data_IF_455630509120
#
_entry.id   IF_455630509120
#
_cell.length_a   1.000
_cell.length_b   1.000
_cell.length_c   1.000
_cell.angle_alpha   90.00
_cell.angle_beta   90.00
_cell.angle_gamma   90.00
#
_symmetry.space_group_name_H-M   'P 1'
#
loop_
_entity.id
_entity.type
_entity.pdbx_description
1 polymer ?
#
# COMPACT_ATOMS: atom_id res chain seq x y z
N UNK A 1 14.77 -27.35 7.06
CA UNK A 1 15.42 -26.64 5.99
C UNK A 1 15.22 -25.31 6.72
N UNK A 2 16.31 -23.95 6.94
CA UNK A 2 15.43 -22.55 7.68
C UNK A 2 14.45 -22.16 6.19
N UNK A 3 13.27 -21.67 6.33
CA UNK A 3 12.05 -21.65 5.71
C UNK A 3 12.90 -20.06 4.93
N UNK A 4 12.76 -20.04 3.46
CA UNK A 4 13.50 -18.41 2.69
C UNK A 4 12.39 -17.55 3.00
N UNK A 5 12.45 -17.04 3.64
CA UNK A 5 11.58 -15.55 4.09
C UNK A 5 10.97 -14.79 2.82
N UNK A 6 9.71 -14.53 2.77
CA UNK A 6 9.13 -14.34 1.29
C UNK A 6 10.27 -12.87 0.70
N UNK A 7 10.02 -12.60 -0.16
CA UNK A 7 10.59 -11.03 -0.48
C UNK A 7 9.70 -9.97 -0.35
N UNK A 8 10.81 -9.05 0.51
CA UNK A 8 9.50 -7.82 0.64
C UNK A 8 9.73 -6.93 -1.00
N UNK A 9 8.56 -6.12 -1.26
CA UNK A 9 8.24 -5.71 -1.89
C UNK A 9 9.86 -4.71 -2.52
N UNK A 10 10.37 -3.72 -1.33
CA UNK A 10 11.38 -2.86 -1.38
C UNK A 10 12.49 -4.04 -1.61
N UNK A 11 12.59 -4.93 -0.95
CA UNK A 11 13.66 -5.87 -1.29
C UNK A 11 13.94 -6.23 -2.43
N UNK A 12 12.55 -6.50 -3.50
CA UNK A 12 12.65 -6.81 -4.76
C UNK A 12 13.09 -5.85 -5.56
N UNK A 13 12.47 -4.40 -5.52
CA UNK A 13 12.79 -3.14 -6.16
C UNK A 13 14.29 -2.81 -5.93
N UNK A 14 15.01 -3.09 -4.92
CA UNK A 14 16.66 -2.84 -4.65
C UNK A 14 17.30 -4.20 -5.46
N UNK A 15 16.45 -4.97 -5.25
CA UNK A 15 17.33 -6.56 -6.02
C UNK A 15 17.39 -6.34 -7.60
N UNK A 16 16.38 -5.51 -7.62
CA UNK A 16 16.14 -5.45 -9.30
C UNK A 16 16.74 -4.72 -9.89
N UNK A 17 17.17 -2.89 -9.31
CA UNK A 17 17.98 -2.03 -9.76
C UNK A 17 19.51 -2.76 -9.44
N UNK A 18 19.73 -3.58 -8.68
CA UNK A 18 21.03 -3.83 -8.25
C UNK A 18 21.74 -4.71 -10.01
N UNK A 19 20.80 -5.73 -10.27
CA UNK A 19 20.44 -6.42 -11.05
C UNK A 19 21.10 -5.80 -12.46
N UNK A 20 19.93 -4.86 -12.52
CA UNK A 20 19.86 -3.67 -13.67
C UNK A 20 21.41 -3.05 -13.79
N UNK A 21 22.40 -2.95 -12.74
CA UNK A 21 23.46 -1.88 -12.92
C UNK A 21 24.36 -3.15 -12.93
N UNK A 22 24.45 -4.15 -12.44
CA UNK A 22 25.38 -5.04 -12.85
C UNK A 22 25.59 -6.12 -14.11
N UNK A 23 24.47 -5.97 -14.76
CA UNK A 23 24.06 -6.22 -15.94
C UNK A 23 24.79 -5.05 -17.23
N UNK A 24 24.14 -3.99 -16.55
CA UNK A 24 25.01 -3.09 -17.52
C UNK A 24 26.34 -2.87 -17.17
N UNK A 25 27.27 -3.30 -16.33
CA UNK A 25 28.48 -3.17 -15.96
C UNK A 25 29.58 -4.64 -16.62
N UNK A 26 28.35 -5.57 -17.26
CA UNK A 26 28.78 -6.84 -17.61
C UNK A 26 29.21 -7.85 -16.60
N UNK A 27 29.13 -7.80 -15.53
CA UNK A 27 29.32 -8.51 -14.11
C UNK A 27 28.22 -9.59 -14.21
N UNK A 28 28.67 -10.85 -14.04
CA UNK A 28 27.96 -12.00 -13.47
C UNK A 28 27.48 -12.35 -12.30
N UNK A 29 26.67 -12.76 -11.82
CA UNK A 29 26.50 -13.63 -10.51
C UNK A 29 27.50 -13.62 -9.94
N UNK A 30 28.94 -14.49 -10.43
CA UNK A 30 29.65 -15.45 -9.67
C UNK A 30 30.70 -14.06 -9.69
N UNK A 31 31.17 -13.11 -10.47
CA UNK A 31 31.75 -11.97 -10.20
C UNK A 31 31.28 -11.17 -8.89
N UNK A 32 30.56 -10.77 -8.84
CA UNK A 32 29.37 -10.20 -7.94
C UNK A 32 29.53 -10.90 -6.37
N UNK A 33 29.80 -12.25 -6.76
CA UNK A 33 29.98 -13.23 -5.50
C UNK A 33 31.35 -13.01 -4.89
N UNK A 34 31.76 -13.29 -5.49
CA UNK A 34 33.78 -13.04 -5.29
C UNK A 34 34.04 -11.24 -4.80
N UNK A 35 33.24 -10.05 -5.27
CA UNK A 35 33.44 -9.16 -4.96
C UNK A 35 33.36 -9.10 -3.31
N UNK A 36 31.72 -9.91 -3.16
CA UNK A 36 31.49 -9.49 -1.82
C UNK A 36 31.97 -11.13 -0.73
N UNK A 37 32.90 -11.68 -1.00
CA UNK A 37 33.43 -12.50 -0.56
C UNK A 37 32.48 -13.90 -0.16
N UNK A 38 31.69 -14.28 -1.06
CA UNK A 38 30.30 -14.49 -0.56
C UNK A 38 29.61 -15.56 -1.48
N UNK A 39 28.51 -16.76 -1.44
CA UNK A 39 27.92 -17.35 -2.11
C UNK A 39 27.32 -16.69 -3.76
N UNK A 40 27.67 -17.48 -4.75
CA UNK A 40 26.18 -16.58 -5.51
C UNK A 40 25.13 -17.00 -5.76
N UNK A 41 24.69 -17.81 -4.59
CA UNK A 41 23.33 -18.15 -4.02
C UNK A 41 22.84 -17.06 -3.20
N UNK A 42 23.88 -16.11 -2.40
CA UNK A 42 23.78 -15.00 -1.88
C UNK A 42 23.35 -14.03 -2.60
N UNK A 43 24.27 -13.58 -3.84
CA UNK A 43 24.05 -12.52 -4.76
C UNK A 43 22.85 -12.97 -5.37
N UNK A 44 22.34 -14.26 -5.32
CA UNK A 44 20.78 -14.03 -6.66
C UNK A 44 19.55 -14.00 -5.14
N UNK A 45 19.53 -13.93 -3.89
CA UNK A 45 18.80 -13.83 -2.95
C UNK A 45 18.31 -12.83 -2.58
N UNK A 46 19.45 -11.60 -2.78
CA UNK A 46 20.04 -10.14 -2.26
C UNK A 46 18.98 -9.43 -3.75
N UNK A 47 19.38 -9.79 -5.16
CA UNK A 47 18.63 -9.54 -6.24
C UNK A 47 17.03 -10.06 -6.19
N UNK A 48 16.47 -10.75 -5.70
CA UNK A 48 15.24 -11.60 -5.79
C UNK A 48 14.24 -10.75 -4.06
N UNK A 49 15.37 -9.76 -3.58
CA UNK A 49 14.67 -9.11 -2.19
C UNK A 49 14.47 -10.34 -1.18
N UNK A 50 14.94 -11.69 -0.99
CA UNK A 50 14.80 -12.31 -0.69
C UNK A 50 15.84 -12.38 1.19
N UNK A 51 16.70 -12.02 1.20
CA UNK A 51 17.99 -11.21 1.89
C UNK A 51 18.31 -9.75 1.95
N UNK A 52 18.16 -9.25 3.61
CA UNK A 52 18.75 -8.32 3.14
C UNK A 52 20.83 -7.28 2.53
N UNK A 53 20.65 -6.31 2.07
CA UNK A 53 21.96 -5.91 1.76
C UNK A 53 22.12 -4.93 2.99
N UNK A 54 23.79 -5.41 3.73
CA UNK A 54 24.20 -5.01 4.38
C UNK A 54 24.43 -3.75 3.76
N UNK A 55 24.99 -2.44 4.56
CA UNK A 55 25.67 -1.22 4.25
C UNK A 55 27.23 -0.83 3.79
N UNK A 56 27.65 -2.33 4.38
CA UNK A 56 29.15 -2.88 3.51
C UNK A 56 28.89 -3.16 2.07
N UNK A 57 28.43 -4.09 2.15
CA UNK A 57 27.81 -5.22 1.08
C UNK A 57 27.15 -4.29 0.02
N UNK A 58 26.39 -3.22 0.32
CA UNK A 58 25.73 -2.44 -0.86
C UNK A 58 26.56 -1.04 -1.21
N UNK A 59 27.98 -0.58 -0.50
CA UNK A 59 28.53 0.51 -1.07
C UNK A 59 29.88 -0.55 -1.71
N UNK A 60 30.30 -2.01 -1.79
CA UNK A 60 31.13 -2.33 -2.55
C UNK A 60 30.73 -2.53 -3.97
N UNK A 61 28.89 -3.21 -4.05
CA UNK A 61 28.62 -3.34 -5.27
C UNK A 61 28.00 -2.48 -6.17
N UNK A 62 27.80 -1.28 -5.68
CA UNK A 62 27.69 0.32 -5.82
C UNK A 62 28.83 0.74 -6.75
N UNK A 63 30.32 0.37 -6.27
CA UNK A 63 31.50 0.74 -6.79
C UNK A 63 31.92 -0.38 -7.63
N UNK A 64 31.17 -1.67 -7.60
CA UNK A 64 32.13 -2.70 -8.70
C UNK A 64 30.93 -2.53 -9.87
N UNK A 65 29.83 -1.91 -9.77
CA UNK A 65 28.79 -2.09 -10.97
C UNK A 65 28.72 -0.69 -11.88
N UNK A 66 30.03 0.63 -11.20
CA UNK A 66 30.43 1.37 -12.25
C UNK A 66 28.76 2.11 -11.40
N UNK A 67 28.25 1.99 -10.72
CA UNK A 67 27.18 3.38 -10.64
C UNK A 67 27.17 4.65 -10.04
N UNK A 68 27.61 5.51 -11.11
CA UNK A 68 28.66 6.97 -10.95
C UNK A 68 26.98 8.04 -10.65
N UNK A 69 26.15 7.87 -10.66
CA UNK A 69 25.21 8.81 -11.17
C UNK A 69 24.24 8.93 -9.35
N UNK A 70 25.07 9.71 -8.74
CA UNK A 70 24.58 10.19 -7.33
C UNK A 70 23.17 9.94 -7.03
N UNK A 71 22.50 10.21 -7.39
CA UNK A 71 20.76 10.04 -7.35
C UNK A 71 20.82 8.76 -7.59
N UNK A 72 21.22 7.69 -8.58
CA UNK A 72 20.95 6.56 -8.38
C UNK A 72 21.60 5.52 -6.71
N UNK A 73 22.69 6.27 -6.17
CA UNK A 73 23.57 5.67 -5.40
C UNK A 73 22.77 6.23 -3.91
N UNK A 74 22.07 7.29 -3.56
CA UNK A 74 20.99 7.75 -2.73
C UNK A 74 19.69 6.81 -3.02
N UNK A 75 19.26 6.37 -3.92
CA UNK A 75 17.99 5.80 -4.16
C UNK A 75 18.22 4.20 -3.48
N UNK A 76 19.31 3.65 -4.24
CA UNK A 76 19.88 2.25 -3.55
C UNK A 76 19.99 2.01 -1.97
N UNK A 77 20.69 3.46 -1.31
CA UNK A 77 21.26 3.41 -0.34
C UNK A 77 19.53 3.10 0.89
N UNK A 78 18.74 4.10 0.41
CA UNK A 78 17.53 4.65 0.57
C UNK A 78 16.83 3.64 0.91
N UNK A 79 16.56 2.46 0.09
CA UNK A 79 15.87 1.27 -0.18
C UNK A 79 16.64 0.31 0.51
N UNK A 80 17.81 0.09 0.58
CA UNK A 80 18.67 -1.11 1.49
C UNK A 80 18.09 -0.60 3.05
N UNK A 81 18.29 0.63 2.97
CA UNK A 81 18.06 1.19 4.65
C UNK A 81 16.52 0.71 5.47
N UNK A 82 15.83 1.07 4.71
CA UNK A 82 13.76 1.08 4.90
C UNK A 82 13.65 -0.64 4.72
N UNK A 83 14.47 -1.09 3.45
CA UNK A 83 14.25 -2.81 3.74
C UNK A 83 14.39 -3.89 4.98
N UNK A 84 15.94 -2.90 4.80
CA UNK A 84 16.80 -3.35 6.03
C UNK A 84 16.14 -3.21 7.70
N UNK A 85 15.50 -1.89 8.12
CA UNK A 85 14.90 -1.21 9.01
C UNK A 85 13.79 -2.07 9.43
N UNK A 86 12.88 -1.96 8.33
CA UNK A 86 11.18 -2.96 8.27
C UNK A 86 11.68 -4.55 8.63
N UNK A 87 12.39 -4.95 8.56
CA UNK A 87 12.81 -6.93 8.53
C UNK A 87 12.89 -6.91 10.44
N UNK A 88 13.12 -5.52 11.09
CA UNK A 88 13.79 -5.66 12.41
C UNK A 88 12.61 -4.39 13.26
N UNK A 89 12.05 -4.22 12.96
CA UNK A 89 11.12 -2.85 13.56
C UNK A 89 9.73 -2.61 13.81
N UNK A 90 8.88 -3.22 12.59
CA UNK A 90 7.54 -3.20 12.51
C UNK A 90 6.85 -3.63 13.43
N UNK A 91 6.17 -2.56 13.99
CA UNK A 91 4.80 -2.35 14.60
C UNK A 91 4.13 -3.77 15.05
N UNK A 92 3.92 -4.12 13.20
CA UNK A 92 2.70 -5.18 13.31
C UNK A 92 3.19 -6.41 13.44
N UNK A 93 4.97 -6.72 14.06
CA UNK A 93 5.03 -7.62 14.83
C UNK A 93 4.51 -8.18 16.10
N UNK A 94 3.88 -7.28 16.78
CA UNK A 94 3.35 -7.67 17.98
C UNK A 94 1.98 -8.08 17.46
N UNK A 95 1.36 -7.93 16.34
CA UNK A 95 0.41 -8.99 15.94
C UNK A 95 0.31 -10.15 14.64
N UNK A 96 1.57 -10.78 15.03
CA UNK A 96 1.87 -11.32 14.26
C UNK A 96 1.70 -12.76 13.86
N UNK A 97 0.35 -13.33 14.67
CA UNK A 97 -1.15 -14.35 15.07
C UNK A 97 -2.14 -14.06 13.94
N UNK A 98 -2.35 -13.29 14.20
CA UNK A 98 -3.30 -13.10 13.42
C UNK A 98 -3.41 -12.53 11.62
N UNK A 99 -2.22 -11.88 11.37
CA UNK A 99 -2.04 -11.11 9.98
C UNK A 99 -1.30 -12.01 9.37
N UNK A 100 -2.33 -12.53 8.09
CA UNK A 100 -1.71 -13.21 6.95
C UNK A 100 -0.27 -11.67 6.12
N UNK A 101 0.70 -13.14 5.90
CA UNK A 101 1.94 -12.31 5.25
C UNK A 101 1.56 -10.94 3.83
N UNK A 102 0.51 -11.66 3.31
CA UNK A 102 0.10 -10.62 2.39
C UNK A 102 -0.56 -9.68 2.85
N UNK A 103 -1.28 -9.42 3.88
CA UNK A 103 -2.05 -8.19 4.25
C UNK A 103 -0.69 -7.33 5.16
N UNK A 104 0.23 -8.08 5.76
CA UNK A 104 1.50 -7.77 6.81
C UNK A 104 2.15 -7.10 5.74
N UNK A 105 2.66 -7.60 4.24
CA UNK A 105 3.30 -6.41 3.36
C UNK A 105 2.80 -5.50 2.84
N UNK A 106 1.24 -5.42 2.88
CA UNK A 106 0.51 -3.97 2.49
C UNK A 106 0.81 -2.90 3.97
N UNK A 107 0.60 -3.33 5.00
CA UNK A 107 0.95 -2.43 5.98
C UNK A 107 2.21 -1.95 6.32
N UNK A 108 3.24 -2.49 5.58
CA UNK A 108 4.27 -2.81 5.43
C UNK A 108 4.39 -1.26 4.51
N UNK A 109 3.91 -1.84 2.96
CA UNK A 109 4.29 -0.47 2.30
C UNK A 109 3.38 0.97 2.50
N UNK A 110 2.15 0.57 3.10
CA UNK A 110 1.23 2.30 3.46
C UNK A 110 1.82 2.74 4.79
N UNK A 111 3.09 2.29 5.42
CA UNK A 111 3.54 2.89 6.17
C UNK A 111 5.09 3.67 6.02
N UNK A 112 5.75 3.52 4.59
CA UNK A 112 6.82 3.70 3.95
C UNK A 112 6.17 4.65 2.96
N UNK A 113 4.60 5.02 2.52
CA UNK A 113 4.55 5.75 1.44
C UNK A 113 4.25 6.96 1.94
N UNK A 114 4.70 8.12 0.98
CA UNK A 114 4.06 9.23 1.33
C UNK A 114 2.98 9.93 0.56
N UNK A 115 2.34 9.03 -0.70
CA UNK A 115 0.74 9.11 -0.80
C UNK A 115 0.22 7.91 -1.02
N UNK A 116 -1.13 8.06 -1.28
CA UNK A 116 -2.11 6.84 -1.41
C UNK A 116 -3.12 7.16 -2.40
N UNK A 117 -3.43 6.55 -3.56
CA UNK A 117 -4.36 7.28 -4.50
C UNK A 117 -5.50 5.89 -4.54
N UNK A 118 -6.56 5.98 -4.83
CA UNK A 118 -7.63 4.59 -4.28
C UNK A 118 -8.86 5.09 -5.07
N UNK A 119 -9.19 3.84 -5.87
CA UNK A 119 -10.43 4.04 -6.62
C UNK A 119 -11.08 2.53 -5.89
N UNK A 120 -12.27 2.92 -5.11
CA UNK A 120 -13.15 2.01 -3.85
C UNK A 120 -14.11 2.10 -4.84
N UNK A 121 -15.19 0.38 -4.92
CA UNK A 121 -16.34 0.02 -5.28
C UNK A 121 -17.28 -0.60 -4.54
N UNK A 122 -16.66 -1.32 -3.14
CA UNK A 122 -17.84 -2.23 -2.32
C UNK A 122 -17.49 -1.44 -1.15
N UNK A 123 -15.99 -1.08 -0.81
CA UNK A 123 -15.87 -0.98 0.68
C UNK A 123 -15.49 0.58 1.01
N UNK A 124 -15.95 1.51 2.13
CA UNK A 124 -14.97 2.34 2.33
C UNK A 124 -13.61 1.95 2.61
N UNK A 125 -12.27 2.95 2.31
CA UNK A 125 -11.10 2.54 2.60
C UNK A 125 -11.06 2.41 3.92
N UNK A 126 -10.01 1.46 4.63
CA UNK A 126 -9.77 0.74 5.71
C UNK A 126 -8.95 2.01 6.85
N UNK A 127 -8.35 2.79 6.25
CA UNK A 127 -7.85 4.23 6.79
C UNK A 127 -8.84 5.24 6.98
N UNK A 128 -10.14 4.83 6.62
CA UNK A 128 -11.29 5.91 6.57
C UNK A 128 -12.22 5.31 8.08
N UNK A 129 -12.02 3.97 7.95
CA UNK A 129 -12.94 3.05 9.13
C UNK A 129 -13.10 4.04 10.01
N UNK A 130 -14.46 3.67 10.66
CA UNK A 130 -14.99 3.47 12.14
C UNK A 130 -14.65 2.07 12.94
N UNK A 131 -14.16 1.98 13.65
CA UNK A 131 -14.55 0.67 14.56
C UNK A 131 -15.49 -0.13 13.97
N UNK A 132 -16.64 0.21 14.09
CA UNK A 132 -17.77 -0.53 14.03
C UNK A 132 -18.00 -1.09 12.94
N UNK A 133 -17.69 -0.45 12.03
CA UNK A 133 -17.96 -0.48 10.35
C UNK A 133 -16.66 -1.85 9.92
N UNK A 134 -15.34 -1.40 10.39
CA UNK A 134 -13.90 -1.67 10.13
C UNK A 134 -14.44 -3.23 10.81
N UNK A 135 -15.32 -3.77 12.30
CA UNK A 135 -15.64 -4.69 13.04
C UNK A 135 -16.52 -5.67 11.72
N UNK A 136 -17.80 -4.78 11.21
CA UNK A 136 -18.86 -5.29 10.85
C UNK A 136 -18.07 -6.49 9.19
N UNK A 137 -17.12 -5.30 8.57
CA UNK A 137 -16.56 -5.71 7.56
C UNK A 137 -15.66 -7.01 7.86
N UNK A 138 -14.72 -7.60 8.99
CA UNK A 138 -13.86 -8.36 9.29
C UNK A 138 -14.79 -9.77 9.28
N UNK A 139 -15.43 -9.46 10.35
CA UNK A 139 -16.81 -10.49 10.46
C UNK A 139 -17.62 -10.99 9.11
N UNK A 140 -17.62 -10.33 7.99
CA UNK A 140 -18.17 -10.66 7.06
C UNK A 140 -17.21 -11.57 6.33
N UNK A 141 -16.18 -11.16 5.89
CA UNK A 141 -14.88 -11.27 5.48
C UNK A 141 -14.38 -13.08 5.67
N UNK A 142 -14.91 -13.86 6.71
CA UNK A 142 -15.10 -14.99 7.32
C UNK A 142 -13.04 -15.28 7.61
N UNK A 143 -12.47 -14.63 7.19
CA UNK A 143 -10.83 -14.98 7.32
C UNK A 143 -10.31 -15.18 8.82
N UNK A 144 -11.48 -14.46 9.75
CA UNK A 144 -11.02 -14.69 11.29
C UNK A 144 -12.31 -15.57 11.83
N UNK A 145 -11.78 -16.46 12.82
CA UNK A 145 -12.70 -17.71 13.73
C UNK A 145 -13.46 -17.38 14.65
N UNK A 146 -12.98 -16.35 15.43
CA UNK A 146 -13.01 -16.19 17.00
C UNK A 146 -13.18 -14.19 17.27
N UNK A 147 -13.84 -13.93 17.95
CA UNK A 147 -14.30 -12.33 18.56
C UNK A 147 -13.08 -11.88 18.71
N UNK A 148 -11.99 -12.73 19.25
CA UNK A 148 -10.52 -12.40 19.83
C UNK A 148 -9.59 -12.11 18.73
N UNK A 149 -9.72 -12.63 17.54
CA UNK A 149 -9.08 -12.42 16.48
C UNK A 149 -9.75 -11.27 15.70
N UNK A 150 -11.16 -11.26 15.68
CA UNK A 150 -11.67 -10.17 15.07
C UNK A 150 -11.08 -8.57 15.83
N UNK A 151 -11.33 -9.09 16.83
CA UNK A 151 -10.81 -7.75 17.76
C UNK A 151 -9.68 -7.44 17.73
N UNK A 152 -8.67 -8.17 17.47
CA UNK A 152 -6.91 -8.19 17.13
C UNK A 152 -6.97 -7.44 15.90
N UNK A 153 -7.50 -7.80 14.88
CA UNK A 153 -7.40 -7.27 13.64
C UNK A 153 -8.11 -6.24 13.50
N UNK A 154 -9.44 -5.58 14.51
CA UNK A 154 -9.53 -4.33 14.46
C UNK A 154 -8.57 -3.26 15.32
N UNK A 155 -8.14 -3.77 16.13
CA UNK A 155 -6.74 -3.00 16.52
C UNK A 155 -5.75 -2.55 16.14
N UNK A 156 -5.21 -3.33 14.79
CA UNK A 156 -4.05 -3.31 13.67
C UNK A 156 -5.03 -2.27 12.63
N UNK A 157 -6.50 -2.26 12.53
CA UNK A 157 -6.96 -1.35 11.16
C UNK A 157 -7.17 -0.04 11.75
N UNK A 158 -7.37 0.02 13.41
CA UNK A 158 -7.29 1.31 13.80
C UNK A 158 -5.33 1.83 14.17
N UNK A 159 -4.61 0.64 14.48
CA UNK A 159 -3.61 1.62 14.19
C UNK A 159 -2.85 2.34 12.95
N UNK A 160 -3.29 1.51 11.86
CA UNK A 160 -2.63 1.99 11.03
C UNK A 160 -3.25 3.64 10.53
N UNK A 161 -4.51 3.79 10.90
CA UNK A 161 -5.06 4.95 10.28
C UNK A 161 -4.29 6.45 11.24
N UNK A 162 -3.49 5.86 11.86
CA UNK A 162 -2.33 6.99 13.01
C UNK A 162 -1.11 7.61 11.69
N UNK A 163 -1.06 7.31 10.48
CA UNK A 163 -0.54 7.78 9.10
C UNK A 163 -1.33 8.65 8.77
N UNK A 164 -2.58 8.78 8.91
CA UNK A 164 -3.11 10.14 8.56
C UNK A 164 -2.89 11.08 9.37
N UNK A 165 -2.23 11.04 10.53
CA UNK A 165 -2.17 11.57 11.12
C UNK A 165 -0.18 12.22 11.84
N UNK A 166 0.00 13.35 12.45
CA UNK A 166 1.03 13.99 12.65
C UNK A 166 1.74 15.03 11.94
N UNK A 167 3.24 15.09 11.89
CA UNK A 167 4.23 15.94 11.56
C UNK A 167 4.08 15.11 9.65
N UNK A 168 4.20 14.15 9.42
CA UNK A 168 4.60 13.26 8.56
C UNK A 168 3.51 12.57 7.79
N UNK A 169 2.68 12.65 8.37
CA UNK A 169 1.11 12.32 7.63
C UNK A 169 1.23 12.04 6.45
N UNK A 170 0.35 10.82 5.72
CA UNK A 170 0.12 10.25 4.54
C UNK A 170 -0.85 11.39 3.81
N UNK A 171 -0.44 11.77 2.47
CA UNK A 171 -1.36 12.40 1.79
C UNK A 171 -2.27 11.55 1.01
N UNK A 172 -3.82 11.39 1.24
CA UNK A 172 -4.81 10.18 0.86
C UNK A 172 -5.83 10.90 -0.52
N UNK A 173 -5.91 10.21 -1.54
CA UNK A 173 -6.90 10.22 -2.18
C UNK A 173 -7.66 9.82 -2.18
N UNK A 174 -9.21 9.38 -1.66
CA UNK A 174 -10.26 8.49 -2.10
C UNK A 174 -10.75 8.92 -3.36
N UNK A 175 -11.19 8.16 -4.77
CA UNK A 175 -12.50 7.92 -5.45
C UNK A 175 -13.58 7.04 -4.97
N UNK A 176 -14.52 7.10 -4.63
CA UNK A 176 -15.66 6.19 -4.19
C UNK A 176 -16.54 6.10 -4.90
N UNK A 177 -16.66 4.71 -5.58
CA UNK A 177 -17.94 4.87 -6.53
C UNK A 177 -19.66 4.88 -5.76
N UNK A 178 -20.23 6.31 -6.02
CA UNK A 178 -21.74 6.43 -4.97
C UNK A 178 -22.37 4.87 -4.66
N UNK A 179 -22.21 4.01 -5.26
CA UNK A 179 -22.88 2.59 -4.60
C UNK A 179 -22.36 1.72 -3.33
N UNK A 180 -20.86 2.03 -3.23
CA UNK A 180 -20.42 2.14 -1.92
C UNK A 180 -21.31 2.67 -0.63
N UNK A 181 -21.58 3.83 -1.01
CA UNK A 181 -22.23 4.83 0.27
C UNK A 181 -23.65 4.13 0.72
N UNK A 182 -24.09 3.64 -0.13
CA UNK A 182 -25.72 2.90 -0.44
C UNK A 182 -25.72 1.64 0.37
N UNK A 183 -24.82 0.44 0.70
CA UNK A 183 -24.82 -0.80 0.50
C UNK A 183 -24.69 -0.47 2.20
N UNK A 184 -25.74 -1.15 3.02
CA UNK A 184 -26.00 -1.71 4.46
C UNK A 184 -25.18 -2.45 4.73
N UNK A 185 -23.92 -1.46 5.48
CA UNK A 185 -23.17 -2.62 7.01
C UNK A 185 -23.18 -2.54 7.72
N UNK A 186 -22.96 -3.67 8.53
CA UNK A 186 -23.53 -3.65 9.74
C UNK A 186 -24.42 -3.47 10.71
N UNK A 187 -24.83 -3.36 11.42
CA UNK A 187 -25.87 -3.44 11.72
C UNK A 187 -27.18 -1.64 12.49
N UNK A 188 -27.74 -1.39 12.66
CA UNK A 188 -28.40 0.39 13.51
C UNK A 188 -27.99 1.18 12.86
N UNK A 189 -26.87 1.82 13.57
CA UNK A 189 -26.53 3.64 12.94
C UNK A 189 -25.17 3.01 12.37
N UNK A 190 -24.51 1.85 12.65
CA UNK A 190 -23.01 1.88 11.84
C UNK A 190 -22.31 2.28 10.30
N UNK A 191 -23.18 2.43 9.31
CA UNK A 191 -23.79 2.95 8.07
C UNK A 191 -23.57 4.67 8.22
N UNK A 192 -24.91 5.03 9.19
CA UNK A 192 -24.81 6.55 9.56
C UNK A 192 -23.46 6.92 9.91
N UNK A 193 -23.19 6.71 11.45
CA UNK A 193 -21.75 7.07 12.03
C UNK A 193 -20.23 6.88 10.67
N UNK A 194 -20.46 5.47 10.10
CA UNK A 194 -19.49 5.55 9.43
C UNK A 194 -19.51 6.56 7.99
N UNK A 195 -20.57 7.32 7.85
CA UNK A 195 -20.78 8.15 6.90
C UNK A 195 -20.52 9.69 7.38
N UNK A 196 -20.80 9.78 8.69
CA UNK A 196 -20.41 10.67 9.21
C UNK A 196 -18.97 11.14 9.24
N UNK A 197 -18.15 10.42 9.71
CA UNK A 197 -16.82 9.82 10.24
C UNK A 197 -16.05 10.10 8.81
N UNK A 198 -16.54 9.78 7.81
CA UNK A 198 -16.21 9.81 6.21
C UNK A 198 -16.32 11.73 6.17
N UNK A 199 -17.32 11.81 6.43
CA UNK A 199 -17.45 13.40 6.02
C UNK A 199 -16.37 14.41 6.73
N UNK A 200 -16.49 13.86 7.88
CA UNK A 200 -15.13 14.90 9.22
C UNK A 200 -13.94 14.50 8.51
N UNK A 201 -13.54 13.20 8.33
CA UNK A 201 -12.16 13.03 7.87
C UNK A 201 -12.02 14.10 6.37
N UNK A 202 -12.72 13.76 5.72
CA UNK A 202 -12.83 14.45 4.34
C UNK A 202 -12.42 15.66 4.26
N UNK A 203 -12.61 16.66 5.62
CA UNK A 203 -12.25 18.18 5.79
C UNK A 203 -10.79 18.28 6.16
N UNK A 204 -9.91 17.51 6.93
CA UNK A 204 -8.61 17.13 6.86
C UNK A 204 -7.53 17.59 5.55
N UNK A 205 -6.60 18.52 5.63
CA UNK A 205 -6.40 19.26 4.63
C UNK A 205 -5.35 17.87 3.41
N UNK A 206 -4.91 16.67 4.08
CA UNK A 206 -4.36 15.75 3.51
C UNK A 206 -4.97 14.27 3.13
N UNK A 207 -6.64 14.78 2.68
CA UNK A 207 -7.61 13.96 2.89
C UNK A 207 -8.69 14.14 1.41
N UNK A 208 -8.28 13.84 0.52
CA UNK A 208 -9.70 14.03 -0.44
C UNK A 208 -10.33 12.79 -0.95
N UNK A 209 -11.39 13.17 -0.37
CA UNK A 209 -12.67 12.12 -0.88
C UNK A 209 -13.83 12.73 -1.56
N UNK A 210 -13.77 12.23 -3.24
CA UNK A 210 -14.66 12.33 -4.36
C UNK A 210 -15.36 11.40 -4.65
N UNK A 211 -16.41 11.59 -4.86
CA UNK A 211 -17.69 10.39 -5.38
C UNK A 211 -17.97 10.71 -6.80
N UNK A 212 -17.82 9.14 -6.92
CA UNK A 212 -18.00 9.06 -8.72
C UNK A 212 -19.55 8.44 -9.03
N UNK A 213 -20.62 9.59 -9.48
CA UNK A 213 -21.72 9.35 -9.18
C UNK A 213 -22.28 8.43 -10.10
N UNK A 214 -23.48 7.69 -10.35
CA UNK A 214 -24.16 6.73 -11.07
C UNK A 214 -24.41 7.31 -12.49
N UNK A 215 -24.68 8.72 -12.48
CA UNK A 215 -24.92 9.64 -13.51
C UNK A 215 -23.89 9.34 -14.74
N UNK A 216 -22.72 9.13 -14.30
CA UNK A 216 -21.73 8.86 -15.22
C UNK A 216 -21.58 7.79 -16.13
N UNK A 217 -22.12 6.61 -15.85
CA UNK A 217 -22.32 5.23 -16.82
C UNK A 217 -21.30 4.87 -16.73
N UNK A 218 -20.84 4.31 -17.88
CA UNK A 218 -19.68 3.42 -18.08
C UNK A 218 -18.28 4.01 -17.95
N UNK A 219 -17.64 3.38 -16.91
CA UNK A 219 -16.32 4.44 -16.63
C UNK A 219 -14.95 3.20 -16.36
N UNK A 220 -14.05 3.92 -16.54
CA UNK A 220 -12.93 2.51 -16.18
C UNK A 220 -12.47 1.91 -14.99
N UNK A 221 -12.77 2.92 -14.35
CA UNK A 221 -12.98 2.23 -12.35
C UNK A 221 -13.94 0.93 -12.14
N UNK A 222 -14.44 0.69 -13.49
CA UNK A 222 -15.67 -0.27 -13.16
C UNK A 222 -14.80 -1.67 -13.35
N UNK A 223 -13.77 -1.73 -13.49
CA UNK A 223 -13.37 -3.26 -13.69
C UNK A 223 -12.15 -3.60 -12.63
N UNK A 224 -12.52 -2.71 -11.18
CA UNK A 224 -11.74 -3.56 -9.97
C UNK A 224 -11.31 -1.91 -9.23
N UNK A 225 -11.25 -2.60 -7.51
CA UNK A 225 -10.67 -1.64 -7.34
C UNK A 225 -9.09 -1.70 -7.02
N UNK A 226 -8.68 -0.71 -6.35
CA UNK A 226 -7.22 -0.48 -6.57
C UNK A 226 -6.47 0.57 -6.01
N UNK A 227 -5.27 0.17 -5.44
CA UNK A 227 -4.30 1.29 -4.69
C UNK A 227 -3.08 1.64 -5.40
N UNK A 228 -2.79 2.62 -4.93
CA UNK A 228 -1.35 3.95 -6.01
C UNK A 228 -0.91 4.03 -5.15
N UNK A 229 0.36 3.40 -5.14
CA UNK A 229 1.51 4.04 -3.69
C UNK A 229 2.10 4.58 -4.00
N UNK A 230 2.57 6.14 -3.57
CA UNK A 230 3.83 6.39 -4.11
C UNK A 230 4.53 6.95 -3.02
N UNK A 231 6.06 6.86 -3.52
CA UNK A 231 7.37 6.79 -2.51
C UNK A 231 8.26 7.89 -2.94
N UNK A 232 8.00 8.97 -3.25
CA UNK A 232 9.59 10.04 -3.80
C UNK A 232 10.26 10.29 -3.06
N UNK A 233 9.86 10.14 -1.72
CA UNK A 233 11.07 10.67 -0.43
C UNK A 233 12.00 9.22 -0.29
N UNK A 234 11.94 8.17 -0.60
CA UNK A 234 12.75 7.23 -0.90
C UNK A 234 13.10 7.08 -2.79
N UNK A 235 12.76 7.58 -3.02
CA UNK A 235 13.12 7.90 -4.70
C UNK A 235 12.65 5.97 -5.51
N UNK A 236 11.37 5.30 -4.65
CA UNK A 236 11.51 4.23 -5.20
C UNK A 236 9.98 4.42 -6.31
N UNK A 237 10.33 2.82 -6.74
CA UNK A 237 8.74 2.94 -7.80
C UNK A 237 7.62 3.25 -7.48
N UNK A 238 7.01 3.52 -7.71
CA UNK A 238 5.55 3.35 -7.23
C UNK A 238 4.80 2.40 -7.52
N UNK A 239 3.57 1.66 -6.75
CA UNK A 239 3.05 0.79 -6.77
C UNK A 239 1.82 0.40 -6.57
N UNK A 240 1.04 -0.40 -7.71
CA UNK A 240 -0.12 -0.43 -7.61
C UNK A 240 -1.00 -1.88 -6.60
N UNK A 241 -1.50 -1.87 -5.75
CA UNK A 241 -1.93 -3.04 -4.96
C UNK A 241 -3.98 -2.97 -5.89
N UNK A 242 -3.85 -3.92 -6.19
CA UNK A 242 -5.35 -4.84 -6.10
C UNK A 242 -5.26 -6.06 -4.78
N UNK A 243 -6.18 -6.12 -3.80
CA UNK A 243 -7.01 -7.09 -3.48
C UNK A 243 -7.74 -7.86 -3.68
N UNK A 244 -7.29 -9.12 -3.79
CA UNK A 244 -8.52 -10.58 -3.85
C UNK A 244 -8.91 -11.19 -2.84
N UNK A 245 -9.74 -12.25 -2.54
CA UNK A 245 -9.67 -12.86 -2.05
C UNK A 245 -9.50 -13.78 -1.26
N UNK A 246 -8.23 -14.33 -2.16
CA UNK A 246 -6.70 -15.30 -2.12
C UNK A 246 -6.02 -14.64 -1.98
N UNK A 247 -5.88 -12.93 -1.47
CA UNK A 247 -4.41 -12.73 -1.60
C UNK A 247 -4.13 -11.23 -2.47
N UNK A 248 -3.00 -10.83 -2.21
CA UNK A 248 -2.78 -9.15 -2.83
C UNK A 248 -2.34 -9.65 -4.03
N UNK A 249 -2.24 -8.66 -5.37
CA UNK A 249 -1.67 -8.50 -6.53
C UNK A 249 -0.97 -7.27 -6.80
N UNK A 250 0.27 -7.44 -6.26
CA UNK A 250 1.04 -6.08 -6.60
C UNK A 250 1.98 -5.84 -8.10
N UNK A 251 1.83 -4.91 -8.49
CA UNK A 251 1.68 -4.49 -9.77
C UNK A 251 3.24 -3.53 -9.42
N UNK A 252 5.02 -3.72 -10.19
CA UNK A 252 5.61 -2.97 -10.22
C UNK A 252 6.27 -2.47 -11.29
N UNK A 253 5.66 -2.67 -12.41
CA UNK A 253 6.14 -2.05 -13.29
C UNK A 253 5.75 -1.01 -14.30
N UNK A 254 6.72 -0.38 -14.39
CA UNK A 254 6.51 1.34 -15.02
C UNK A 254 5.14 1.33 -15.52
N UNK A 255 5.13 0.38 -16.56
CA UNK A 255 4.12 0.56 -17.90
C UNK A 255 2.55 0.06 -16.97
N UNK A 256 2.46 -1.02 -15.99
CA UNK A 256 1.76 -0.99 -15.57
C UNK A 256 1.11 -0.02 -14.67
N UNK A 257 1.85 0.30 -13.72
CA UNK A 257 1.73 1.54 -13.08
C UNK A 257 0.90 2.88 -13.90
N UNK A 258 1.56 2.95 -14.47
CA UNK A 258 1.39 4.87 -15.73
C UNK A 258 0.11 4.11 -15.86
N UNK A 259 -0.43 3.34 -16.17
CA UNK A 259 -1.84 2.27 -16.65
C UNK A 259 -2.87 3.23 -15.59
N UNK A 260 -2.86 2.59 -14.83
CA UNK A 260 -3.04 2.71 -13.25
C UNK A 260 -3.08 4.25 -12.65
N UNK A 261 -2.06 5.05 -13.03
CA UNK A 261 -1.68 6.49 -12.87
C UNK A 261 -3.02 7.43 -13.69
N UNK A 262 -3.25 6.67 -14.91
CA UNK A 262 -4.43 7.55 -15.98
C UNK A 262 -5.83 6.84 -15.66
N UNK A 263 -5.96 6.06 -15.52
CA UNK A 263 -7.36 5.04 -14.46
C UNK A 263 -7.84 6.10 -13.50
N UNK A 264 -6.48 6.96 -12.95
CA UNK A 264 -7.18 7.04 -11.48
C UNK A 264 -7.39 8.68 -11.85
N UNK A 265 -6.79 9.06 -12.49
CA UNK A 265 -6.80 10.87 -13.39
C UNK A 265 -8.05 10.86 -14.01
N UNK A 266 -8.81 9.66 -15.04
CA UNK A 266 -9.85 9.90 -15.41
C UNK A 266 -11.09 9.24 -14.12
N UNK A 267 -10.74 8.92 -13.62
CA UNK A 267 -11.68 8.45 -12.66
C UNK A 267 -11.93 9.98 -11.20
N UNK A 268 -11.06 10.46 -10.46
CA UNK A 268 -10.97 11.71 -10.39
C UNK A 268 -11.61 13.14 -10.93
N UNK A 269 -11.24 13.06 -12.31
CA UNK A 269 -12.00 14.02 -13.27
C UNK A 269 -13.44 13.81 -13.33
N UNK A 270 -13.79 12.52 -13.09
CA UNK A 270 -14.93 12.11 -13.90
C UNK A 270 -15.95 12.54 -12.36
N UNK A 271 -15.38 12.13 -11.31
CA UNK A 271 -16.68 12.36 -9.97
C UNK A 271 -16.43 13.58 -9.65
N UNK A 272 -17.46 13.79 -8.83
CA UNK A 272 -18.01 15.40 -8.35
C UNK A 272 -16.99 15.84 -7.57
N UNK A 273 -17.22 17.11 -7.57
CA UNK A 273 -16.13 18.06 -6.94
C UNK A 273 -15.76 17.74 -5.61
N UNK A 274 -14.65 17.59 -4.65
CA UNK A 274 -14.83 17.19 -3.32
C UNK A 274 -15.55 18.11 -2.44
N UNK A 275 -16.22 19.43 -2.69
CA UNK A 275 -17.63 19.81 -1.81
C UNK A 275 -19.15 19.23 -1.82
N UNK A 276 -19.17 18.73 -3.62
CA UNK A 276 -20.36 18.13 -3.75
C UNK A 276 -20.32 16.82 -2.94
N UNK A 277 -19.11 16.38 -3.37
CA UNK A 277 -19.06 15.03 -2.70
C UNK A 277 -19.25 14.23 -1.33
N UNK A 278 -18.82 15.80 -0.22
CA UNK A 278 -19.16 15.71 0.94
C UNK A 278 -20.69 16.13 0.96
N UNK A 279 -21.64 16.70 0.25
CA UNK A 279 -23.03 17.26 0.44
C UNK A 279 -23.83 16.31 0.33
N UNK A 280 -23.14 15.17 -0.89
CA UNK A 280 -23.62 13.92 -1.44
C UNK A 280 -23.31 12.58 0.07
N UNK A 281 -21.92 12.68 0.62
CA UNK A 281 -22.17 12.05 1.61
C UNK A 281 -23.06 12.01 3.12
N UNK A 282 -22.95 13.40 3.24
CA UNK A 282 -24.09 14.02 4.55
C UNK A 282 -25.38 13.96 4.04
N UNK A 283 -25.88 14.09 2.59
CA UNK A 283 -27.47 13.52 2.56
C UNK A 283 -27.54 12.22 2.57
N UNK A 284 -26.42 11.57 2.15
CA UNK A 284 -26.50 9.97 2.15
C UNK A 284 -26.70 9.17 3.65
N UNK A 285 -25.93 9.88 4.07
CA UNK A 285 -25.69 9.63 6.23
C UNK A 285 -27.50 9.98 6.79
N UNK A 286 -27.69 10.66 5.91
CA UNK A 286 -29.36 11.17 6.66
C UNK A 286 -30.15 9.70 6.50
N UNK A 287 -30.04 9.43 5.36
CA UNK A 287 -31.14 8.03 4.75
C UNK A 287 -30.50 6.77 5.63
N UNK A 288 -29.52 6.58 6.18
CA UNK A 288 -29.21 5.55 6.73
C UNK A 288 -29.45 5.67 8.53
N UNK A 289 -30.45 6.54 8.68
CA UNK A 289 -30.59 6.89 10.28
C UNK A 289 -31.83 5.96 10.52
N UNK A 290 -31.48 5.15 11.62
CA UNK A 290 -32.43 4.19 12.04
C UNK A 290 -33.84 4.16 11.71
#
# INVERSE_FOLDING_TARGET
MPSVKPSTVLGRQLGDELRRFRDRAGLSTAQAAEILDCTKGKISRIENGHVPVRTPDLVALIGAYNVAEPEARERLASLARRANRRRREGWWHQYGSVLADTYRDYIEMETICDSIKTFQVQLIPGLLQTPEYGRAVTVASRAWQTAEEVDQFVKVRLARQERLTGDDRLEFWAVLAEGLLHQHVGEGTVMHDQLQHLADVAEQPNITVQVLPFSRGAHPGMFGPYLLLSFPRVSALDLVLTETPTGNIWMERESEVARYRELFDDARTSALPPTESLSLIRRIAKEHRP
#
